data_IF_721576520463
#
_entry.id   IF_721576520463
#
_cell.length_a   1.000
_cell.length_b   1.000
_cell.length_c   1.000
_cell.angle_alpha   90.00
_cell.angle_beta   90.00
_cell.angle_gamma   90.00
#
_symmetry.space_group_name_H-M   'P 1'
#
loop_
_entity.id
_entity.type
_entity.pdbx_description
1 polymer ?
#
# COMPACT_ATOMS: atom_id res chain seq x y z
N UNK A 1 -0.05 13.99 -5.01
CA UNK A 1 -0.53 13.32 -3.54
C UNK A 1 -2.08 13.80 -3.41
N UNK A 2 -2.73 15.17 -3.52
CA UNK A 2 -4.12 15.23 -3.28
C UNK A 2 -5.22 14.65 -4.12
N UNK A 3 -4.62 14.12 -4.92
CA UNK A 3 -5.93 13.09 -6.32
C UNK A 3 -5.86 11.81 -5.43
N UNK A 4 -4.57 11.37 -5.07
CA UNK A 4 -4.89 9.54 -4.53
C UNK A 4 -5.50 9.87 -3.52
N UNK A 5 -5.05 10.44 -2.59
CA UNK A 5 -6.16 10.71 -1.72
C UNK A 5 -7.44 10.86 -1.31
N UNK A 6 -8.40 11.90 -2.39
CA UNK A 6 -9.41 12.09 -2.97
C UNK A 6 -9.97 10.48 -3.04
N UNK A 7 -9.42 10.29 -4.03
CA UNK A 7 -9.61 8.61 -4.76
C UNK A 7 -10.04 7.60 -3.94
N UNK A 8 -9.11 7.73 -2.83
CA UNK A 8 -8.75 6.46 -1.90
C UNK A 8 -10.56 6.71 -0.71
N UNK A 9 -10.62 8.40 -0.36
CA UNK A 9 -11.83 8.57 0.14
C UNK A 9 -13.12 8.07 -0.31
N UNK A 10 -12.80 8.24 -2.14
CA UNK A 10 -14.53 8.00 -2.33
C UNK A 10 -14.50 6.35 -2.68
N UNK A 11 -13.37 5.89 -2.76
CA UNK A 11 -13.54 4.24 -2.84
C UNK A 11 -13.85 3.72 -1.25
N UNK A 12 -13.40 4.50 -0.17
CA UNK A 12 -13.61 3.95 1.14
C UNK A 12 -15.02 3.77 1.27
N UNK A 13 -15.98 4.80 0.98
CA UNK A 13 -17.00 5.61 1.03
C UNK A 13 -18.34 4.43 -0.79
N UNK A 14 -17.89 4.74 -1.40
CA UNK A 14 -18.40 3.76 -2.51
C UNK A 14 -18.57 2.37 -2.96
N UNK A 15 -17.16 2.10 -2.65
CA UNK A 15 -16.53 0.89 -2.77
C UNK A 15 -15.77 0.11 -1.71
N UNK A 16 -16.37 0.07 -0.80
CA UNK A 16 -15.60 -0.79 -0.01
C UNK A 16 -14.36 -2.43 0.13
N UNK A 17 -15.53 -2.95 -1.11
CA UNK A 17 -14.59 -4.24 -1.42
C UNK A 17 -13.66 -3.65 -2.34
N UNK A 18 -13.75 -3.12 -3.33
CA UNK A 18 -12.61 -2.52 -4.00
C UNK A 18 -11.28 -1.82 -3.42
N UNK A 19 -11.89 -0.96 -2.09
CA UNK A 19 -10.37 -0.72 -1.42
C UNK A 19 -9.11 -1.62 -0.22
N UNK A 20 -10.14 -2.90 -0.24
CA UNK A 20 -9.69 -3.97 0.58
C UNK A 20 -8.93 -4.94 -0.82
N UNK A 21 -8.80 -4.49 -2.13
CA UNK A 21 -7.62 -5.06 -3.12
C UNK A 21 -6.91 -4.31 -3.16
N UNK A 22 -6.84 -2.98 -3.43
CA UNK A 22 -6.22 -1.86 -4.10
C UNK A 22 -4.87 -2.07 -3.11
N UNK A 23 -3.63 -1.93 -2.89
CA UNK A 23 -2.71 -1.56 -2.09
C UNK A 23 -2.84 -2.90 -1.03
N UNK A 24 -3.66 -3.91 -1.49
CA UNK A 24 -3.43 -5.31 -0.43
C UNK A 24 -2.12 -5.57 0.27
N UNK A 25 -1.52 -5.08 1.16
CA UNK A 25 -0.16 -5.97 1.80
C UNK A 25 -0.02 -7.31 2.03
N UNK A 26 0.95 -7.88 1.62
CA UNK A 26 1.31 -8.84 0.90
C UNK A 26 1.68 -10.07 2.37
N UNK A 27 1.18 -11.28 2.37
CA UNK A 27 2.74 -12.28 3.47
C UNK A 27 3.70 -12.27 3.06
N UNK A 28 4.30 -12.29 4.36
CA UNK A 28 5.96 -12.52 4.06
C UNK A 28 6.47 -13.65 4.32
N UNK A 29 6.59 -14.96 2.92
CA UNK A 29 7.01 -16.45 3.54
C UNK A 29 6.01 -17.11 4.20
N UNK A 30 5.58 -17.18 5.35
CA UNK A 30 4.50 -17.87 5.86
C UNK A 30 3.01 -16.85 5.52
N UNK A 31 1.98 -17.73 4.96
CA UNK A 31 0.97 -16.68 4.81
C UNK A 31 0.34 -15.71 5.78
N UNK A 32 0.48 -16.12 6.93
CA UNK A 32 -0.49 -15.60 8.06
C UNK A 32 0.30 -14.19 8.14
N UNK A 33 1.36 -13.14 7.81
CA UNK A 33 2.03 -12.05 8.68
C UNK A 33 2.18 -11.03 7.07
N UNK A 34 1.39 -10.27 6.90
CA UNK A 34 1.13 -8.64 6.81
C UNK A 34 2.01 -8.04 6.51
N UNK A 35 2.69 -7.69 5.65
CA UNK A 35 3.03 -5.82 5.95
C UNK A 35 2.06 -4.92 6.53
N UNK A 36 3.00 -3.82 7.20
CA UNK A 36 2.42 -2.93 7.71
C UNK A 36 2.75 -1.95 7.34
N UNK A 37 1.42 -1.08 6.78
CA UNK A 37 1.95 0.34 5.94
C UNK A 37 3.23 1.29 7.54
N UNK A 38 3.62 2.33 6.99
CA UNK A 38 4.31 2.97 7.84
C UNK A 38 4.94 4.47 6.48
N UNK A 39 5.36 5.40 7.07
CA UNK A 39 5.85 6.15 5.97
C UNK A 39 7.63 5.82 5.86
N UNK A 40 8.39 4.75 6.71
CA UNK A 40 9.29 4.19 5.72
C UNK A 40 9.25 2.96 5.97
N UNK A 41 9.92 2.33 4.95
CA UNK A 41 10.21 1.00 4.68
C UNK A 41 11.13 0.18 5.62
N UNK A 42 10.87 -0.82 6.34
CA UNK A 42 12.28 -1.44 6.91
C UNK A 42 11.94 -2.75 7.01
N UNK A 43 11.62 -3.31 6.51
CA UNK A 43 11.70 -4.81 5.76
C UNK A 43 12.67 -5.95 6.28
N UNK A 44 13.97 -5.48 6.92
CA UNK A 44 15.09 -5.95 6.87
C UNK A 44 14.98 -6.39 8.61
N UNK A 45 14.51 -5.71 9.67
CA UNK A 45 13.87 -5.95 10.98
C UNK A 45 12.93 -5.80 11.21
N UNK A 46 11.82 -5.37 10.82
CA UNK A 46 10.29 -5.72 10.96
C UNK A 46 9.53 -5.99 9.84
N UNK A 47 8.50 -5.54 9.88
CA UNK A 47 7.37 -5.32 8.46
C UNK A 47 6.49 -4.22 8.16
N UNK A 48 7.42 -3.37 8.01
CA UNK A 48 6.33 -1.85 7.62
C UNK A 48 7.51 -1.41 6.75
N UNK A 49 6.50 -1.14 5.69
CA UNK A 49 6.30 -0.77 4.37
C UNK A 49 5.84 0.31 3.81
N UNK A 50 6.42 1.52 3.31
CA UNK A 50 5.66 2.25 2.79
C UNK A 50 5.53 2.21 0.64
N UNK A 51 5.61 0.73 0.47
CA UNK A 51 5.38 0.64 -0.96
C UNK A 51 4.06 -0.10 -0.60
N UNK A 52 3.13 0.44 -1.56
CA UNK A 52 1.72 -0.07 -1.96
C UNK A 52 1.90 -1.44 -2.41
N UNK A 53 1.04 -2.39 -1.54
CA UNK A 53 0.98 -4.13 -1.58
C UNK A 53 2.30 -4.87 -0.89
N UNK A 54 2.88 -3.81 -0.54
CA UNK A 54 4.59 -4.44 0.12
C UNK A 54 4.62 -5.47 1.23
N UNK A 55 4.93 -6.55 1.07
CA UNK A 55 5.79 -7.78 1.62
C UNK A 55 5.56 -7.90 3.28
N UNK A 56 4.77 -8.37 4.34
CA UNK A 56 5.14 -8.37 5.94
C UNK A 56 6.87 -9.68 6.05
N UNK A 57 7.03 -9.46 6.94
CA UNK A 57 8.26 -10.72 7.19
C UNK A 57 7.64 -11.68 8.60
N UNK A 58 8.63 -12.87 8.77
CA UNK A 58 8.28 -13.60 9.48
C UNK A 58 8.29 -13.37 11.14
N UNK A 59 8.55 -11.95 11.08
CA UNK A 59 9.60 -11.31 12.34
C UNK A 59 8.66 -10.70 13.52
N UNK A 60 8.71 -10.63 14.37
CA UNK A 60 7.76 -9.44 15.43
C UNK A 60 7.16 -8.25 14.66
N UNK A 61 5.83 -7.79 14.61
CA UNK A 61 5.36 -6.46 13.88
C UNK A 61 4.80 -6.75 12.74
N UNK A 62 5.00 -7.91 12.06
CA UNK A 62 3.77 -8.18 10.97
C UNK A 62 2.28 -8.03 11.32
N UNK A 63 1.49 -7.62 10.81
CA UNK A 63 -0.06 -7.83 10.87
C UNK A 63 -0.42 -9.28 10.63
N UNK A 64 -1.92 -9.72 11.70
CA UNK A 64 -2.27 -11.22 10.86
C UNK A 64 -3.17 -11.01 10.12
N UNK A 65 -3.86 -9.42 9.28
CA UNK A 65 -4.57 -9.02 8.69
C UNK A 65 -4.08 -8.04 7.90
N UNK A 66 -4.32 -8.12 6.74
CA UNK A 66 -4.06 -7.15 5.45
C UNK A 66 -4.20 -5.84 5.31
N UNK A 67 -3.60 -4.76 5.19
CA UNK A 67 -3.78 -3.50 5.24
C UNK A 67 -4.35 -3.39 3.63
N UNK A 68 -4.89 -1.97 3.16
CA UNK A 68 -5.30 -1.96 1.95
C UNK A 68 -5.52 -0.19 1.59
N UNK A 69 -5.71 0.50 0.33
CA UNK A 69 -5.79 1.42 -0.06
C UNK A 69 -5.89 2.40 0.54
N UNK A 70 -6.81 2.60 1.45
CA UNK A 70 -6.97 3.43 2.63
C UNK A 70 -6.42 3.68 3.92
N UNK A 71 -5.77 2.23 4.52
CA UNK A 71 -4.61 1.94 5.39
C UNK A 71 -3.22 2.95 4.80
N UNK A 72 -2.88 2.46 3.55
CA UNK A 72 -1.65 2.85 2.84
C UNK A 72 -2.23 4.58 2.91
N UNK A 73 -2.93 5.34 2.07
CA UNK A 73 -3.01 6.52 2.61
C UNK A 73 -3.18 7.25 3.89
N UNK A 74 -3.57 6.44 4.86
CA UNK A 74 -3.45 7.09 5.73
C UNK A 74 -2.26 6.91 6.93
N UNK A 75 -1.22 5.85 6.73
CA UNK A 75 -0.35 5.66 7.30
C UNK A 75 0.67 6.00 7.01
N UNK A 76 0.99 6.16 5.33
CA UNK A 76 1.58 5.69 4.32
C UNK A 76 2.34 7.72 3.81
N UNK A 77 0.64 7.99 3.05
CA UNK A 77 1.06 9.07 2.45
C UNK A 77 0.67 10.52 3.55
N UNK A 78 1.97 10.85 4.15
CA UNK A 78 1.74 12.07 4.91
C UNK A 78 1.13 13.30 4.06
N UNK A 79 1.13 14.94 5.03
CA UNK A 79 1.00 15.91 4.20
C UNK A 79 -0.62 15.54 3.57
N UNK A 80 -0.82 16.42 2.19
CA UNK A 80 -1.39 16.19 1.58
C UNK A 80 -1.18 15.06 0.91
N UNK A 81 -0.74 14.18 0.84
CA UNK A 81 -0.42 12.80 -0.20
C UNK A 81 0.93 12.83 -0.73
N UNK A 82 1.64 13.87 -0.40
CA UNK A 82 3.18 14.37 -0.99
C UNK A 82 4.19 13.85 -0.69
N UNK A 83 4.19 13.28 0.50
CA UNK A 83 5.15 11.96 0.88
C UNK A 83 4.64 10.88 0.19
N UNK A 84 5.66 9.86 -0.15
CA UNK A 84 5.95 8.69 -0.34
C UNK A 84 4.84 8.58 -1.43
N UNK A 85 4.42 9.66 -2.63
CA UNK A 85 3.66 9.55 -3.24
C UNK A 85 4.64 10.54 -4.74
N UNK A 86 4.94 10.04 -5.53
CA UNK A 86 4.32 8.59 -6.30
C UNK A 86 5.77 7.34 -6.05
N UNK A 87 6.71 7.74 -5.42
CA UNK A 87 7.78 6.69 -5.08
C UNK A 87 7.60 6.53 -3.68
N UNK A 88 8.04 5.59 -2.87
CA UNK A 88 8.38 4.88 -1.62
C UNK A 88 9.55 5.54 -1.11
N UNK A 89 9.40 5.15 0.56
CA UNK A 89 10.92 5.56 1.08
C UNK A 89 11.15 4.29 1.79
N UNK A 90 12.47 4.18 1.88
CA UNK A 90 13.17 3.27 3.29
C UNK A 90 14.17 3.39 3.74
N UNK A 91 14.46 3.44 4.77
CA UNK A 91 15.98 3.97 5.48
C UNK A 91 17.09 2.90 4.29
N UNK A 92 18.11 4.09 4.87
CA UNK A 92 19.51 3.50 3.93
C UNK A 92 20.06 2.42 4.25
N UNK A 93 20.29 1.11 2.88
CA UNK A 93 20.43 -0.15 3.41
C UNK A 93 19.00 -1.08 3.77
N UNK A 94 18.07 -0.19 3.62
CA UNK A 94 16.66 -1.35 3.84
C UNK A 94 16.06 -1.66 2.74
N UNK A 95 15.36 -2.26 3.04
CA UNK A 95 14.55 -2.75 1.53
C UNK A 95 12.88 -2.76 1.99
N UNK A 96 12.19 -2.71 1.00
CA UNK A 96 12.83 -2.74 -0.47
C UNK A 96 13.42 -1.33 -0.47
N UNK A 97 14.35 -1.57 -1.84
CA UNK A 97 15.10 0.00 -2.45
C UNK A 97 13.61 0.52 -2.82
N UNK A 98 13.58 1.77 -3.01
CA UNK A 98 12.51 2.68 -3.28
C UNK A 98 13.29 2.84 -4.93
N UNK A 99 11.38 3.06 -5.70
CA UNK A 99 12.17 2.73 -7.15
C UNK A 99 11.54 3.67 -7.59
N UNK A 100 11.83 4.88 -8.70
CA UNK A 100 10.91 6.08 -8.97
C UNK A 100 9.76 5.73 -9.34
N UNK A 101 8.42 5.86 -9.03
CA UNK A 101 7.10 5.80 -8.90
C UNK A 101 6.50 4.38 -8.69
N UNK A 102 7.53 3.56 -7.98
CA UNK A 102 6.96 2.37 -7.68
C UNK A 102 5.44 2.36 -6.89
N UNK A 103 5.45 3.34 -5.84
CA UNK A 103 3.41 3.19 -5.69
C UNK A 103 2.67 3.37 -6.73
N UNK A 104 2.85 4.96 -7.56
CA UNK A 104 1.93 5.25 -8.41
C UNK A 104 1.32 3.76 -9.66
N UNK A 105 2.94 2.66 -9.71
CA UNK A 105 2.72 1.72 -10.37
C UNK A 105 2.23 0.93 -10.12
N UNK A 106 2.41 0.36 -8.59
CA UNK A 106 1.60 -0.89 -7.66
C UNK A 106 -0.24 -0.32 -7.90
N UNK A 107 -0.62 0.84 -7.41
CA UNK A 107 -1.53 1.02 -7.15
C UNK A 107 -2.68 1.15 -9.04
N UNK A 108 -1.60 1.61 -9.97
CA UNK A 108 -2.39 1.31 -11.87
C UNK A 108 -2.54 -0.22 -11.73
N UNK A 109 -1.58 -1.20 -10.93
CA UNK A 109 -1.57 -2.45 -11.05
C UNK A 109 -2.90 -3.26 -10.80
N UNK A 110 -2.82 -2.92 -9.66
CA UNK A 110 -4.11 -3.27 -8.89
C UNK A 110 -5.14 -2.77 -9.20
N UNK A 111 -5.56 -1.76 -9.90
CA UNK A 111 -6.71 -0.95 -10.54
C UNK A 111 -6.84 -1.56 -12.01
N UNK A 112 -5.98 -2.06 -12.47
CA UNK A 112 -5.62 -2.60 -13.80
C UNK A 112 -6.34 -4.53 -13.51
N UNK A 113 -6.46 -4.83 -12.80
CA UNK A 113 -6.48 -5.99 -12.44
C UNK A 113 -7.67 -6.50 -11.66
N UNK A 114 -8.79 -5.37 -11.33
CA UNK A 114 -10.40 -5.34 -11.38
C UNK A 114 -10.69 -6.55 -12.00
N UNK A 115 -11.94 -6.53 -11.92
CA UNK A 115 -12.81 -7.16 -12.56
C UNK A 115 -13.58 -6.11 -13.12
N UNK A 116 -13.82 -6.52 -14.50
CA UNK A 116 -14.81 -5.44 -15.43
C UNK A 116 -16.03 -4.21 -14.87
N UNK A 117 -16.85 -4.91 -13.71
CA UNK A 117 -17.99 -4.09 -12.82
C UNK A 117 -17.08 -3.05 -12.13
N UNK A 118 -16.32 -3.82 -11.54
CA UNK A 118 -15.32 -2.94 -10.57
C UNK A 118 -14.58 -1.63 -11.29
N UNK A 119 -14.37 -2.25 -12.50
CA UNK A 119 -13.51 -1.13 -13.21
C UNK A 119 -14.25 0.16 -13.34
N UNK A 120 -15.35 0.08 -13.78
CA UNK A 120 -16.80 0.48 -13.74
C UNK A 120 -16.89 1.80 -12.85
N UNK A 121 -16.84 1.17 -11.60
CA UNK A 121 -17.18 2.02 -10.43
C UNK A 121 -16.23 2.77 -10.26
N UNK A 122 -15.02 2.55 -10.66
CA UNK A 122 -13.93 3.95 -10.33
C UNK A 122 -13.08 4.75 -11.24
N UNK A 123 -13.72 4.04 -12.18
CA UNK A 123 -13.11 4.82 -13.69
C UNK A 123 -13.99 5.59 -13.70
#
# INVERSE_FOLDING_TARGET
>A
GKDIVQFAKAVEISAPKIDKQVCRTKPGGSDNYYGVYDVTSDTATGSKTSLCGGEGTNNQGSQATPMALTDFIKNTLQGDGSKNWPTSSAQRTKKPVPVTNDNATAVAKDLVALNSDEKTIVA
#
